data_IF_462120549538
#
_entry.id   IF_462120549538
#
_cell.length_a   1.000
_cell.length_b   1.000
_cell.length_c   1.000
_cell.angle_alpha   90.00
_cell.angle_beta   90.00
_cell.angle_gamma   90.00
#
_symmetry.space_group_name_H-M   'P 1'
#
loop_
_entity.id
_entity.type
_entity.pdbx_description
1 polymer ?
#
# COMPACT_ATOMS: atom_id res chain seq x y z
N UNK A 1 84.49 -27.07 -6.98
CA UNK A 1 84.11 -25.93 -6.03
C UNK A 1 82.63 -25.91 -5.70
N UNK A 2 82.30 -25.93 -4.52
CA UNK A 2 80.96 -25.81 -4.26
C UNK A 2 80.37 -24.46 -4.67
N UNK A 3 79.43 -24.07 -4.83
CA UNK A 3 78.43 -23.15 -3.64
C UNK A 3 77.22 -23.37 -4.14
N UNK A 4 75.93 -23.43 -3.16
CA UNK A 4 74.53 -23.27 -3.35
C UNK A 4 74.34 -22.20 -2.70
N UNK A 5 73.25 -21.93 -3.56
CA UNK A 5 71.66 -21.10 -3.32
C UNK A 5 70.35 -21.66 -3.90
N UNK A 6 69.57 -21.99 -3.16
CA UNK A 6 68.00 -21.43 -2.93
C UNK A 6 67.28 -21.49 -4.05
N UNK A 7 66.11 -22.38 -3.72
CA UNK A 7 65.03 -22.27 -4.80
C UNK A 7 63.97 -21.13 -4.24
N UNK A 8 63.47 -19.96 -4.81
CA UNK A 8 61.98 -18.90 -4.64
C UNK A 8 61.17 -20.15 -4.90
N UNK A 9 60.52 -20.00 -4.01
CA UNK A 9 58.79 -20.16 -3.83
C UNK A 9 58.23 -19.32 -4.30
N UNK A 10 57.60 -19.30 -5.58
CA UNK A 10 56.58 -18.91 -6.34
C UNK A 10 54.99 -19.65 -5.66
N UNK A 11 54.79 -18.94 -4.40
CA UNK A 11 53.38 -18.80 -4.13
C UNK A 11 52.69 -18.39 -4.94
N UNK A 12 52.15 -18.50 -5.96
CA UNK A 12 50.61 -18.09 -6.90
C UNK A 12 48.98 -18.65 -5.72
N UNK A 13 48.74 -17.85 -4.74
CA UNK A 13 47.58 -17.84 -4.26
C UNK A 13 46.62 -17.48 -5.01
N UNK A 14 45.44 -18.77 -5.19
CA UNK A 14 44.54 -18.46 -5.61
C UNK A 14 43.90 -17.16 -6.34
N UNK A 15 42.99 -17.32 -7.61
CA UNK A 15 41.62 -16.39 -7.44
C UNK A 15 40.89 -17.15 -8.20
N UNK A 16 40.11 -17.80 -7.65
CA UNK A 16 38.50 -19.02 -8.46
C UNK A 16 38.11 -17.41 -8.77
N UNK A 17 37.86 -17.21 -9.93
CA UNK A 17 36.79 -16.14 -10.80
C UNK A 17 35.40 -17.22 -10.64
N UNK A 18 34.97 -16.38 -8.87
CA UNK A 18 33.50 -16.34 -8.92
C UNK A 18 32.77 -15.41 -9.55
N UNK A 19 32.73 -15.73 -10.68
CA UNK A 19 31.45 -15.36 -11.77
C UNK A 19 30.32 -14.72 -10.96
N UNK A 20 30.54 -13.77 -10.37
CA UNK A 20 29.09 -12.98 -9.60
C UNK A 20 28.23 -12.39 -11.23
N UNK A 21 27.57 -13.47 -11.32
CA UNK A 21 26.30 -12.96 -11.97
C UNK A 21 25.22 -12.14 -11.56
N UNK A 22 25.80 -11.00 -12.19
CA UNK A 22 25.10 -9.61 -12.17
C UNK A 22 23.57 -9.56 -11.95
N UNK A 23 22.91 -10.43 -10.80
CA UNK A 23 21.41 -10.51 -10.61
C UNK A 23 20.83 -8.83 -10.74
N UNK A 24 20.19 -8.78 -12.25
CA UNK A 24 19.66 -6.94 -12.07
C UNK A 24 19.05 -7.10 -10.71
N UNK A 25 19.60 -5.70 -10.26
CA UNK A 25 19.22 -5.12 -8.70
C UNK A 25 18.22 -4.31 -9.92
N UNK A 26 16.57 -5.05 -9.06
CA UNK A 26 14.95 -4.03 -9.55
C UNK A 26 15.60 -2.99 -8.11
N UNK A 27 16.43 -1.87 -8.98
CA UNK A 27 16.51 -0.61 -8.14
C UNK A 27 14.77 -0.15 -7.42
N UNK A 28 14.50 -0.05 -6.47
CA UNK A 28 13.04 0.46 -6.59
C UNK A 28 13.26 2.45 -7.31
N UNK A 29 12.65 2.61 -8.32
CA UNK A 29 12.77 3.54 -8.87
C UNK A 29 12.05 4.75 -7.78
N UNK A 30 12.56 5.86 -6.83
CA UNK A 30 11.72 6.86 -6.21
C UNK A 30 10.37 7.04 -7.57
N UNK A 31 9.14 7.01 -6.81
CA UNK A 31 8.11 6.94 -7.55
C UNK A 31 7.68 9.06 -7.53
N UNK A 32 8.52 9.25 -8.50
CA UNK A 32 8.27 11.14 -8.17
C UNK A 32 6.85 11.45 -8.33
N UNK A 33 6.78 12.58 -7.63
CA UNK A 33 5.71 12.75 -7.69
C UNK A 33 4.63 13.44 -8.57
N UNK A 34 5.68 13.68 -9.88
CA UNK A 34 5.49 14.31 -11.25
C UNK A 34 4.80 13.51 -11.94
N UNK A 35 4.32 12.31 -11.49
CA UNK A 35 3.10 11.72 -12.31
C UNK A 35 2.10 10.95 -11.79
N UNK A 36 1.26 11.56 -11.72
CA UNK A 36 -0.15 11.32 -10.72
C UNK A 36 -0.93 12.54 -10.39
N UNK A 37 -2.29 12.44 -10.19
CA UNK A 37 -3.36 13.32 -9.63
C UNK A 37 -3.36 13.32 -8.41
N UNK A 38 -3.38 14.32 -7.87
CA UNK A 38 -3.71 14.88 -6.39
C UNK A 38 -4.81 14.53 -6.03
N UNK A 39 -5.20 14.24 -5.04
CA UNK A 39 -6.40 13.25 -4.49
C UNK A 39 -6.19 13.78 -3.17
N UNK A 40 -7.54 14.19 -2.64
CA UNK A 40 -8.59 14.53 -0.92
C UNK A 40 -8.67 12.92 -0.08
N UNK A 41 -7.69 12.46 0.29
CA UNK A 41 -8.42 11.06 1.19
C UNK A 41 -9.03 11.06 2.49
N UNK A 42 -9.81 11.58 3.29
CA UNK A 42 -9.87 11.47 4.65
C UNK A 42 -9.50 13.22 4.82
N UNK A 43 -9.26 13.98 4.08
CA UNK A 43 -8.98 15.19 4.76
C UNK A 43 -7.51 15.58 4.68
N UNK A 44 -7.13 15.13 4.01
CA UNK A 44 -5.55 14.94 3.63
C UNK A 44 -5.15 14.49 2.16
N UNK A 45 -4.16 15.45 1.21
CA UNK A 45 -3.81 15.35 0.09
C UNK A 45 -2.84 14.30 -0.06
N UNK A 46 -2.86 13.47 -1.11
CA UNK A 46 -2.17 12.31 -1.56
C UNK A 46 -1.65 12.70 -3.52
N UNK A 47 -0.71 12.08 -3.71
CA UNK A 47 -0.54 11.64 -5.26
C UNK A 47 -1.17 10.49 -5.57
N UNK A 48 -1.78 9.88 -6.23
CA UNK A 48 -2.02 8.55 -6.73
C UNK A 48 -1.33 8.55 -7.75
N UNK A 49 -0.74 7.88 -7.86
CA UNK A 49 0.66 6.99 -8.68
C UNK A 49 0.36 6.97 -9.65
N UNK A 50 0.34 6.92 -10.54
CA UNK A 50 0.55 6.11 -12.21
C UNK A 50 -1.17 6.77 -12.88
N UNK A 51 -1.81 7.39 -11.62
CA UNK A 51 -2.91 7.59 -12.23
C UNK A 51 -3.09 8.85 -13.25
N UNK A 52 -4.44 8.33 -13.67
CA UNK A 52 -4.81 9.52 -15.18
C UNK A 52 -6.12 10.22 -14.45
N UNK A 53 -6.65 9.82 -13.64
CA UNK A 53 -7.77 10.42 -12.90
C UNK A 53 -8.11 10.05 -11.46
N UNK A 54 -8.82 10.88 -10.37
CA UNK A 54 -9.30 10.26 -8.95
C UNK A 54 -9.84 9.53 -9.19
N UNK A 55 -10.67 8.94 -10.41
CA UNK A 55 -11.32 7.35 -10.53
C UNK A 55 -10.59 6.70 -10.66
N UNK A 56 -9.31 6.62 -10.47
CA UNK A 56 -8.38 5.38 -10.20
C UNK A 56 -7.73 5.03 -8.70
N UNK A 57 -8.34 5.83 -7.75
CA UNK A 57 -8.24 5.91 -6.95
C UNK A 57 -9.08 4.34 -6.07
N UNK A 58 -9.02 3.10 -6.55
CA UNK A 58 -9.31 1.40 -6.36
C UNK A 58 -8.92 0.94 -5.34
N UNK A 59 -9.23 0.18 -4.69
CA UNK A 59 -8.15 -1.02 -3.92
C UNK A 59 -7.01 -1.48 -4.66
N UNK A 60 -5.94 -1.03 -3.75
CA UNK A 60 -4.59 -1.95 -4.09
C UNK A 60 -3.85 -0.32 -5.02
N UNK A 61 -4.56 0.85 -5.10
CA UNK A 61 -3.54 1.62 -5.81
C UNK A 61 -2.99 2.58 -4.54
N UNK A 62 -1.70 2.88 -4.95
CA UNK A 62 -0.77 3.58 -4.48
C UNK A 62 -1.16 4.92 -4.03
N UNK A 63 -1.25 5.60 -3.32
CA UNK A 63 -0.62 6.76 -2.54
C UNK A 63 0.36 7.19 -2.14
N UNK A 64 1.55 8.70 -2.62
CA UNK A 64 2.25 9.20 -1.93
C UNK A 64 1.97 10.34 -0.64
N UNK A 65 2.42 10.13 0.23
CA UNK A 65 1.66 11.25 0.85
C UNK A 65 2.98 12.26 0.33
N UNK A 66 2.28 13.96 0.07
CA UNK A 66 2.83 14.88 -0.36
C UNK A 66 4.06 15.64 0.97
N UNK A 67 3.54 14.73 1.87
CA UNK A 67 4.00 15.98 3.20
C UNK A 67 5.37 14.98 3.71
N UNK A 68 5.30 13.88 3.28
CA UNK A 68 5.96 12.85 4.10
C UNK A 68 7.09 12.01 3.32
N UNK A 69 6.39 11.78 1.69
CA UNK A 69 6.60 10.56 0.34
C UNK A 69 6.39 9.63 0.97
N UNK A 70 5.66 9.39 2.21
CA UNK A 70 5.26 7.61 2.51
C UNK A 70 4.09 7.10 1.39
N UNK A 71 4.87 6.31 0.77
CA UNK A 71 3.69 5.40 0.01
C UNK A 71 2.50 4.15 1.29
N UNK A 72 1.45 4.84 0.45
CA UNK A 72 0.92 4.24 1.27
C UNK A 72 -0.51 2.84 0.16
N UNK A 73 -0.74 1.78 0.70
CA UNK A 73 -1.26 0.98 -0.39
C UNK A 73 -3.00 0.98 0.31
N UNK A 74 -4.06 1.29 -0.84
CA UNK A 74 -5.37 1.41 -0.49
C UNK A 74 -6.13 -0.06 0.02
N UNK A 75 -6.42 -0.20 1.29
CA UNK A 75 -7.43 -1.84 1.58
C UNK A 75 -8.63 -1.80 0.37
N UNK A 76 -9.15 -0.95 -0.18
CA UNK A 76 -10.48 -0.97 -0.69
C UNK A 76 -11.71 -1.15 0.48
N UNK A 77 -11.07 -1.15 2.14
CA UNK A 77 -12.02 -0.96 2.83
C UNK A 77 -12.52 0.41 3.49
N UNK A 78 -14.03 0.89 3.94
CA UNK A 78 -14.48 1.46 4.61
C UNK A 78 -15.05 1.38 5.19
N UNK A 79 -14.25 2.32 6.75
CA UNK A 79 -14.21 2.13 8.29
C UNK A 79 -15.84 3.15 7.99
N UNK A 80 -16.77 2.12 8.41
CA UNK A 80 -18.29 2.93 8.81
C UNK A 80 -18.47 3.30 10.35
N UNK A 81 -18.73 4.47 10.61
CA UNK A 81 -19.64 4.63 11.62
C UNK A 81 -21.15 4.92 11.91
N UNK A 82 -21.65 3.72 12.41
CA UNK A 82 -23.09 4.23 12.38
C UNK A 82 -23.68 4.26 13.78
N UNK A 83 -24.99 4.58 13.52
CA UNK A 83 -25.82 5.11 14.93
C UNK A 83 -26.06 3.75 15.80
N UNK A 84 -25.96 4.15 16.61
CA UNK A 84 -25.51 2.84 17.87
C UNK A 84 -26.26 1.86 18.56
N UNK A 85 -28.01 2.03 17.87
CA UNK A 85 -28.96 1.22 17.59
C UNK A 85 -29.08 0.07 16.00
N UNK A 86 -28.28 0.51 15.52
CA UNK A 86 -28.27 -0.32 14.15
C UNK A 86 -27.40 -1.74 14.28
N UNK A 87 -27.79 -2.35 13.79
CA UNK A 87 -27.34 -3.70 13.65
C UNK A 87 -26.67 -3.53 12.84
N UNK A 88 -25.15 -3.40 12.30
CA UNK A 88 -24.33 -3.57 10.84
C UNK A 88 -24.23 -5.02 9.91
N UNK A 89 -24.83 -6.01 10.65
CA UNK A 89 -25.21 -6.87 9.86
C UNK A 89 -26.39 -7.28 8.78
N UNK A 90 -27.44 -6.52 9.53
CA UNK A 90 -28.51 -6.15 9.06
C UNK A 90 -28.33 -5.28 8.27
N UNK A 91 -27.78 -3.84 8.12
CA UNK A 91 -27.58 -3.18 7.78
C UNK A 91 -26.45 -3.29 6.60
N UNK A 92 -25.95 -4.20 6.56
CA UNK A 92 -24.99 -4.72 5.53
C UNK A 92 -25.98 -5.42 4.21
N UNK A 93 -26.66 -6.09 4.94
CA UNK A 93 -27.99 -6.91 3.92
C UNK A 93 -28.45 -6.42 3.37
N UNK A 94 -29.23 -5.09 4.09
CA UNK A 94 -30.10 -4.53 3.50
C UNK A 94 -29.45 -3.45 2.10
N UNK A 95 -28.73 -3.03 2.34
CA UNK A 95 -27.80 -2.42 1.63
C UNK A 95 -27.35 -2.70 0.88
N UNK A 96 -26.96 -4.61 0.65
CA UNK A 96 -25.74 -5.32 -0.90
C UNK A 96 -24.53 -4.68 -0.07
N UNK A 97 -23.87 -4.73 0.99
CA UNK A 97 -22.65 -3.79 1.48
C UNK A 97 -22.11 -5.30 1.89
N UNK A 98 -20.62 -5.72 1.73
CA UNK A 98 -19.77 -6.86 1.64
C UNK A 98 -19.06 -6.35 3.00
N UNK A 99 -19.75 -6.82 4.70
CA UNK A 99 -19.43 -6.41 5.81
C UNK A 99 -18.00 -7.92 5.94
N UNK A 100 -16.82 -6.83 6.82
CA UNK A 100 -15.72 -7.57 7.18
C UNK A 100 -15.60 -7.88 8.34
N UNK A 101 -15.79 -6.07 9.24
CA UNK A 101 -15.55 -6.70 10.38
C UNK A 101 -16.48 -5.78 11.01
N UNK A 102 -16.15 -5.88 12.59
CA UNK A 102 -17.46 -4.66 13.20
C UNK A 102 -16.52 -4.64 14.56
N UNK A 103 -16.63 -3.58 15.28
CA UNK A 103 -16.33 -3.05 16.62
C UNK A 103 -16.85 -1.99 17.48
N UNK A 104 -17.73 -2.23 18.42
CA UNK A 104 -18.55 -1.29 18.62
C UNK A 104 -19.83 -0.89 17.66
N UNK A 105 -20.02 0.14 17.62
CA UNK A 105 -20.76 1.05 16.67
C UNK A 105 -19.67 1.08 14.91
N UNK A 106 -18.87 0.82 14.87
CA UNK A 106 -17.97 0.97 14.13
C UNK A 106 -18.18 -0.56 12.81
N UNK A 107 -18.67 -0.13 11.51
CA UNK A 107 -18.50 -1.39 10.59
C UNK A 107 -17.19 -1.46 9.29
N UNK A 108 -16.68 -2.74 9.05
CA UNK A 108 -15.42 -2.21 8.30
C UNK A 108 -16.14 -2.68 6.47
N UNK A 109 -16.40 -2.05 5.79
CA UNK A 109 -17.33 -2.82 4.37
C UNK A 109 -15.81 -2.73 3.34
N UNK A 110 -16.11 -3.59 2.20
CA UNK A 110 -14.97 -3.96 1.17
C UNK A 110 -16.10 -3.20 0.50
N UNK A 111 -15.53 -2.55 -0.71
CA UNK A 111 -15.68 -2.39 -1.65
C UNK A 111 -15.29 -3.67 -2.76
N UNK A 112 -16.43 -3.17 -3.64
CA UNK A 112 -16.08 -4.38 -4.98
C UNK A 112 -14.84 -4.04 -6.01
N UNK A 113 -13.80 -4.65 -6.19
CA UNK A 113 -12.74 -4.71 -7.37
C UNK A 113 -12.83 -3.74 -8.51
N UNK A 114 -11.89 -2.90 -8.57
CA UNK A 114 -11.93 -1.63 -9.78
C UNK A 114 -13.01 -0.32 -9.65
N UNK A 115 -13.71 -0.53 -7.95
CA UNK A 115 -14.71 0.10 -7.96
C UNK A 115 -14.19 1.56 -7.01
N UNK A 116 -14.06 2.67 -7.66
CA UNK A 116 -13.70 4.11 -7.31
C UNK A 116 -14.02 4.62 -5.91
N UNK A 117 -13.07 4.00 -5.30
CA UNK A 117 -13.52 4.76 -3.26
C UNK A 117 -14.03 5.64 -2.76
N UNK A 118 -13.52 6.88 -3.36
CA UNK A 118 -14.62 8.27 -3.37
C UNK A 118 -16.02 7.90 -3.94
N UNK A 119 -16.16 6.97 -4.68
CA UNK A 119 -17.89 7.01 -4.85
C UNK A 119 -18.39 6.16 -4.32
N UNK A 120 -17.55 5.11 -3.67
CA UNK A 120 -18.28 4.24 -2.95
C UNK A 120 -18.63 4.98 -1.85
N UNK A 121 -17.67 5.51 -0.97
CA UNK A 121 -17.65 6.20 -0.05
C UNK A 121 -19.00 6.97 0.52
N UNK A 122 -19.32 7.90 -1.04
CA UNK A 122 -20.04 8.92 -1.31
C UNK A 122 -21.51 8.02 -1.07
N UNK A 123 -21.86 6.83 -1.53
CA UNK A 123 -23.02 5.90 -1.65
C UNK A 123 -23.31 5.92 -0.23
N UNK A 124 -22.03 5.12 0.64
CA UNK A 124 -22.30 4.67 1.90
C UNK A 124 -22.61 5.85 2.91
N UNK A 125 -21.95 6.50 2.69
CA UNK A 125 -22.27 7.97 3.47
C UNK A 125 -23.36 8.86 3.37
N UNK A 126 -24.52 7.97 2.28
CA UNK A 126 -25.98 8.98 1.74
C UNK A 126 -26.84 7.75 2.70
N UNK A 127 -26.70 6.94 2.55
CA UNK A 127 -27.73 5.67 3.60
C UNK A 127 -27.69 6.21 5.19
N UNK A 128 -29.09 5.64 5.36
CA UNK A 128 -29.58 5.97 6.67
C UNK A 128 -28.88 5.55 7.69
N UNK A 129 -28.31 6.09 8.76
CA UNK A 129 -27.76 5.54 10.11
C UNK A 129 -26.40 5.51 10.12
N UNK A 130 -25.70 6.27 8.67
CA UNK A 130 -24.51 6.43 8.85
C UNK A 130 -24.06 7.85 9.53
N UNK A 131 -22.94 7.25 10.59
CA UNK A 131 -22.87 9.32 11.07
C UNK A 131 -21.37 9.45 10.26
N UNK A 132 -20.47 8.64 9.81
CA UNK A 132 -19.10 8.96 9.81
C UNK A 132 -18.75 7.56 8.88
N UNK A 133 -17.44 7.99 7.51
CA UNK A 133 -17.31 7.18 6.89
C UNK A 133 -15.72 7.44 6.58
N UNK A 134 -14.75 6.96 6.39
CA UNK A 134 -13.51 7.06 6.73
C UNK A 134 -12.95 5.67 5.10
N UNK A 135 -11.76 6.35 4.41
CA UNK A 135 -11.31 5.37 3.50
C UNK A 135 -10.00 4.27 4.13
N UNK A 136 -10.27 3.26 4.24
CA UNK A 136 -8.83 2.49 4.71
C UNK A 136 -7.60 2.22 4.53
N UNK A 137 -6.83 1.90 5.11
CA UNK A 137 -5.42 2.26 4.34
C UNK A 137 -3.92 1.63 5.23
N UNK A 138 -3.58 0.42 4.16
CA UNK A 138 -2.75 -0.49 4.79
C UNK A 138 -1.37 0.36 4.90
N UNK A 139 -0.52 0.78 5.47
CA UNK A 139 0.85 0.94 6.23
C UNK A 139 1.52 0.14 5.59
N UNK A 140 2.20 0.42 4.89
CA UNK A 140 3.88 -1.01 4.68
C UNK A 140 4.56 -0.34 5.54
N UNK A 141 4.45 -1.56 6.38
CA UNK A 141 5.89 -0.93 7.53
C UNK A 141 5.26 -0.80 9.29
N UNK A 142 4.56 -1.64 9.59
CA UNK A 142 4.13 -2.10 10.74
C UNK A 142 4.32 -3.62 11.05
N UNK A 143 5.10 -4.19 10.21
CA UNK A 143 5.58 -5.50 10.78
C UNK A 143 6.61 -5.39 10.99
N UNK A 144 7.34 -5.18 11.93
CA UNK A 144 8.64 -4.62 12.78
C UNK A 144 8.31 -4.12 14.44
N UNK A 145 7.30 -5.26 15.23
CA UNK A 145 7.86 -5.41 16.73
C UNK A 145 8.06 -6.84 17.36
#
# INVERSE_FOLDING_TARGET
MKSKLIPLLAMVGSLYAVQASAQTVHEATPVTSDSGVTVNVNGKDYVLVAAKSDKELVTGAALVDIKTDETIVLTGELVVELESLIDAQEFAQANQLNLIYVRGNRAIFQADANVALHTFKAQVARLNGVVNTQIGFNLEGLEAE
#
